data_IF_706830125470
#
_entry.id   IF_706830125470
#
_cell.length_a   1.000
_cell.length_b   1.000
_cell.length_c   1.000
_cell.angle_alpha   90.00
_cell.angle_beta   90.00
_cell.angle_gamma   90.00
#
_symmetry.space_group_name_H-M   'P 1'
#
loop_
_entity.id
_entity.type
_entity.pdbx_description
1 polymer ?
#
# COMPACT_ATOMS: atom_id res chain seq x y z
N UNK A 1 -11.08 -13.58 5.66
CA UNK A 1 -10.29 -13.68 4.42
C UNK A 1 -9.39 -14.94 3.88
N UNK A 2 -9.39 -15.86 2.72
CA UNK A 2 -8.62 -17.21 2.65
C UNK A 2 -7.25 -16.30 2.07
N UNK A 3 -6.54 -16.82 2.19
CA UNK A 3 -4.93 -16.81 2.05
C UNK A 3 -4.66 -15.86 0.60
N UNK A 4 -5.56 -17.06 -0.24
CA UNK A 4 -5.29 -16.37 -1.90
C UNK A 4 -5.95 -14.75 -2.23
N UNK A 5 -6.94 -14.64 -1.43
CA UNK A 5 -7.80 -13.36 -1.60
C UNK A 5 -6.73 -12.33 -0.48
N UNK A 6 -6.25 -12.63 0.45
CA UNK A 6 -4.86 -11.47 1.46
C UNK A 6 -3.89 -11.70 0.22
N UNK A 7 -3.53 -12.57 -0.39
CA UNK A 7 -2.12 -11.74 -1.32
C UNK A 7 -2.64 -10.82 -2.52
N UNK A 8 -3.70 -11.30 -3.14
CA UNK A 8 -4.44 -10.88 -3.65
C UNK A 8 -4.12 -9.04 -3.65
N UNK A 9 -5.05 -9.24 -2.60
CA UNK A 9 -5.42 -7.57 -1.62
C UNK A 9 -3.89 -6.84 -1.48
N UNK A 10 -3.00 -7.80 -1.13
CA UNK A 10 -1.72 -6.77 -0.54
C UNK A 10 -0.83 -6.63 -1.93
N UNK A 11 -0.97 -7.27 -2.46
CA UNK A 11 -0.62 -6.75 -4.45
C UNK A 11 -0.80 -6.12 -4.99
N UNK A 12 -2.20 -6.11 -5.16
CA UNK A 12 -2.59 -4.55 -5.44
C UNK A 12 -2.56 -3.59 -4.62
N UNK A 13 -2.43 -3.18 -3.46
CA UNK A 13 -1.85 -1.94 -2.38
C UNK A 13 -0.78 -1.83 -2.89
N UNK A 14 0.15 -2.52 -2.96
CA UNK A 14 1.38 -2.47 -3.11
C UNK A 14 1.73 -1.79 -4.54
N UNK A 15 1.22 -2.31 -5.67
CA UNK A 15 1.03 -1.79 -7.11
C UNK A 15 -0.01 -0.07 -6.96
N UNK A 16 -0.73 0.43 -6.51
CA UNK A 16 -1.35 1.47 -6.01
C UNK A 16 -0.52 2.43 -5.30
N UNK A 17 0.57 1.92 -4.23
CA UNK A 17 1.87 2.96 -4.03
C UNK A 17 2.71 3.03 -4.96
N UNK A 18 3.08 2.29 -5.45
CA UNK A 18 4.05 2.57 -6.63
C UNK A 18 3.63 3.74 -7.49
N UNK A 19 2.44 3.59 -8.00
CA UNK A 19 1.87 4.12 -8.79
C UNK A 19 1.56 5.84 -8.05
N UNK A 20 1.20 5.69 -7.17
CA UNK A 20 1.00 7.03 -6.31
C UNK A 20 2.29 7.74 -6.33
N UNK A 21 3.39 7.40 -5.62
CA UNK A 21 4.54 7.45 -5.78
C UNK A 21 5.28 8.14 -6.31
N UNK A 22 4.88 7.38 -8.60
CA UNK A 22 5.58 8.00 -9.11
C UNK A 22 4.75 9.39 -9.98
N UNK A 23 3.51 9.18 -9.37
CA UNK A 23 2.78 10.60 -9.95
C UNK A 23 3.03 11.46 -9.09
N UNK A 24 3.07 11.15 -7.24
CA UNK A 24 3.85 12.39 -6.89
C UNK A 24 4.61 12.93 -7.26
N UNK A 25 5.95 12.14 -7.14
CA UNK A 25 7.26 12.37 -7.76
C UNK A 25 7.02 13.57 -9.05
N UNK A 26 6.40 13.24 -9.99
CA UNK A 26 6.11 14.00 -11.00
C UNK A 26 5.86 15.04 -11.04
N UNK A 27 4.52 15.30 -10.08
CA UNK A 27 3.40 16.67 -9.66
C UNK A 27 3.92 17.57 -8.97
N UNK A 28 4.31 16.84 -7.30
CA UNK A 28 5.06 17.71 -6.40
C UNK A 28 6.56 16.96 -5.83
N UNK A 29 7.56 17.91 -6.76
CA UNK A 29 8.82 17.37 -6.45
C UNK A 29 9.45 17.38 -4.90
N UNK A 30 8.90 19.15 -4.64
CA UNK A 30 9.32 19.71 -3.71
C UNK A 30 8.60 18.96 -2.37
N UNK A 31 8.01 18.23 -2.13
CA UNK A 31 7.23 17.73 -1.18
C UNK A 31 6.87 15.62 -1.16
N UNK A 32 7.70 15.48 -2.16
CA UNK A 32 7.90 14.25 -2.93
C UNK A 32 8.11 12.86 -1.55
N UNK A 33 9.32 13.50 -1.15
CA UNK A 33 9.84 12.46 0.06
C UNK A 33 8.93 12.41 1.57
N UNK A 34 8.16 13.78 1.68
CA UNK A 34 7.31 13.09 3.03
C UNK A 34 5.98 12.70 2.32
N UNK A 35 6.00 12.74 1.49
CA UNK A 35 4.40 12.26 0.58
C UNK A 35 4.42 10.29 0.43
N UNK A 36 5.54 10.41 -0.12
CA UNK A 36 6.11 8.86 -0.70
C UNK A 36 6.35 8.12 1.16
N UNK A 37 6.83 8.70 1.86
CA UNK A 37 6.66 8.09 3.08
C UNK A 37 5.37 8.32 3.93
N UNK A 38 4.77 9.27 3.69
CA UNK A 38 3.08 8.25 3.77
C UNK A 38 2.83 7.92 3.31
N UNK A 39 2.30 7.20 1.82
CA UNK A 39 2.01 6.60 1.38
C UNK A 39 2.42 4.94 1.54
N UNK A 40 3.84 5.16 1.66
CA UNK A 40 4.20 3.52 2.10
C UNK A 40 4.15 3.33 4.16
N UNK A 41 3.98 4.29 4.88
CA UNK A 41 3.15 3.82 6.16
C UNK A 41 1.54 3.78 6.29
N UNK A 42 0.95 4.31 5.21
CA UNK A 42 -0.26 4.00 4.69
C UNK A 42 -1.19 2.61 4.29
N UNK A 43 0.11 2.02 2.88
CA UNK A 43 -0.36 0.92 2.54
C UNK A 43 0.56 -0.63 3.36
N UNK A 44 1.50 -0.12 4.10
CA UNK A 44 1.84 -1.15 5.49
C UNK A 44 0.60 -1.05 6.23
N UNK A 45 -0.02 -0.27 6.99
CA UNK A 45 -1.19 -0.03 7.53
C UNK A 45 -2.10 -0.82 7.50
N UNK A 46 -2.38 -0.75 5.71
CA UNK A 46 -3.50 -1.26 5.14
C UNK A 46 -3.13 -3.02 5.42
N UNK A 47 -2.51 -3.35 4.80
CA UNK A 47 -1.76 -5.00 4.89
C UNK A 47 -1.65 -5.41 6.38
N UNK A 48 -1.80 -4.51 7.49
CA UNK A 48 -1.65 -5.23 8.66
C UNK A 48 -2.69 -5.23 9.32
N UNK A 49 -4.18 -4.59 8.43
CA UNK A 49 -5.28 -4.50 8.89
C UNK A 49 -5.86 -5.87 8.17
N UNK A 50 -5.37 -6.14 7.00
CA UNK A 50 -5.87 -6.81 5.90
C UNK A 50 -5.71 -8.59 6.61
N UNK A 51 -4.71 -8.22 7.21
CA UNK A 51 -3.72 -9.59 7.84
C UNK A 51 -5.25 -10.21 9.23
N UNK A 52 -5.33 -9.33 9.95
CA UNK A 52 -6.24 -9.61 10.83
C UNK A 52 -7.60 -10.43 10.86
N UNK A 53 -7.75 -10.03 9.51
CA UNK A 53 -9.19 -10.53 8.88
C UNK A 53 -9.00 -12.48 8.25
N UNK A 54 -7.76 -12.61 7.72
CA UNK A 54 -7.51 -13.76 7.27
C UNK A 54 -7.65 -15.07 8.18
N UNK A 55 -8.75 -15.77 8.07
CA UNK A 55 -9.27 -16.84 8.84
C UNK A 55 -7.83 -17.79 8.31
N UNK A 56 -7.02 -17.88 9.62
CA UNK A 56 -6.59 -19.22 9.66
C UNK A 56 -7.31 -20.46 9.15
N UNK A 57 -7.00 -20.92 8.33
CA UNK A 57 -7.17 -22.27 7.69
C UNK A 57 -6.26 -23.24 8.12
#
# INVERSE_FOLDING_TARGET
>A
MSKKVFNLVTGIVGGAEVIAIAIVTFIQPAFAVAINASIGIAGTAVIEICNQFVKEA
#
